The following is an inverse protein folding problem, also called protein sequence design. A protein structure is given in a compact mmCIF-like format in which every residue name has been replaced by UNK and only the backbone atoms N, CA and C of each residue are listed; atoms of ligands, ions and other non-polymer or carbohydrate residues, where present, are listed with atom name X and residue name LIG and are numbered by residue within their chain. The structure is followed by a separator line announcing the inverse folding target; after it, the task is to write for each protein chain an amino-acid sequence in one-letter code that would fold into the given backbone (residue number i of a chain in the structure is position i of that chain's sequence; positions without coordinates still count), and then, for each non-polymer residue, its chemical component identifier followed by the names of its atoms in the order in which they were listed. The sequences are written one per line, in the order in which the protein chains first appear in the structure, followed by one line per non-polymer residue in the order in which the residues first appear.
data_IF_460663547329
#
_entry.id   IF_460663547329
#
_cell.length_a   1.000
_cell.length_b   1.000
_cell.length_c   1.000
_cell.angle_alpha   90.00
_cell.angle_beta   90.00
_cell.angle_gamma   90.00
#
_symmetry.space_group_name_H-M   'P 1'
#
loop_
_entity.id
_entity.type
_entity.pdbx_description
1 polymer ?
#
# COMPACT_ATOMS: atom_id res chain seq x y z
N UNK A 1 -11.29 20.14 13.55
CA UNK A 1 -10.51 18.86 13.08
C UNK A 1 -10.88 19.36 11.01
N UNK A 2 -10.11 19.58 10.61
CA UNK A 2 -9.86 19.18 9.18
C UNK A 2 -10.26 18.31 9.05
N UNK A 3 -11.37 17.60 8.28
CA UNK A 3 -11.58 16.24 7.87
C UNK A 3 -10.40 16.52 6.25
N UNK A 4 -9.57 15.85 6.40
CA UNK A 4 -8.71 15.77 5.47
C UNK A 4 -8.80 14.65 4.27
N UNK A 5 -9.14 15.32 3.30
CA UNK A 5 -10.05 14.56 2.50
C UNK A 5 -8.40 13.47 1.56
N UNK A 6 -8.88 12.32 2.56
CA UNK A 6 -8.43 10.78 1.90
C UNK A 6 -8.79 10.23 0.74
N UNK A 7 -8.41 10.20 -0.73
CA UNK A 7 -9.26 9.11 -1.55
C UNK A 7 -8.31 7.68 -1.33
N UNK A 8 -9.23 6.74 -1.56
CA UNK A 8 -9.00 5.31 -1.24
C UNK A 8 -9.42 4.22 -3.08
N UNK A 9 -8.43 4.05 -3.66
CA UNK A 9 -8.14 3.38 -4.36
C UNK A 9 -7.34 2.12 -4.88
N UNK A 10 -7.05 1.77 -5.99
CA UNK A 10 -6.23 0.61 -6.55
C UNK A 10 -4.94 1.24 -6.51
N UNK A 11 -3.70 0.43 -5.89
CA UNK A 11 -2.65 0.78 -6.31
C UNK A 11 -2.10 0.45 -8.22
N UNK A 12 -1.48 1.76 -8.91
CA UNK A 12 -1.62 1.63 -10.21
C UNK A 12 -0.31 1.93 -10.16
N UNK A 13 0.70 2.39 -9.76
CA UNK A 13 2.48 2.30 -9.98
C UNK A 13 3.16 1.86 -9.37
N UNK A 14 4.47 1.86 -10.09
CA UNK A 14 5.25 1.16 -9.64
C UNK A 14 5.94 2.08 -8.43
N UNK A 15 5.94 3.25 -8.25
CA UNK A 15 6.15 4.07 -6.96
C UNK A 15 5.09 3.99 -5.67
N UNK A 16 3.88 3.56 -6.05
CA UNK A 16 2.90 3.89 -4.68
C UNK A 16 3.09 2.41 -4.39
N UNK A 17 3.55 0.86 -5.24
CA UNK A 17 3.72 -0.25 -4.61
C UNK A 17 5.06 0.14 -3.47
N UNK A 18 6.22 0.98 -4.43
CA UNK A 18 7.37 1.17 -3.02
C UNK A 18 7.13 2.06 -1.92
N UNK A 19 6.16 2.45 -2.20
CA UNK A 19 5.51 3.53 -0.97
C UNK A 19 5.27 2.73 -0.22
N UNK A 20 3.95 1.65 -0.35
CA UNK A 20 3.54 1.00 0.68
C UNK A 20 5.06 0.19 1.25
N UNK A 21 6.05 -0.08 0.51
CA UNK A 21 7.20 -0.85 1.34
C UNK A 21 7.88 0.16 2.46
N UNK A 22 7.98 1.29 1.71
CA UNK A 22 8.61 2.62 2.47
C UNK A 22 7.53 2.68 3.92
N UNK A 23 6.46 2.60 3.55
CA UNK A 23 5.81 2.87 5.05
C UNK A 23 5.67 1.42 5.78
N UNK A 24 5.70 0.53 5.54
CA UNK A 24 5.84 -0.53 6.20
C UNK A 24 7.42 -0.69 7.01
N UNK A 25 8.04 0.23 6.66
CA UNK A 25 9.78 0.73 7.26
C UNK A 25 9.53 1.24 8.02
N UNK A 26 8.76 2.39 7.65
CA UNK A 26 8.62 3.33 8.80
C UNK A 26 7.52 3.03 9.87
N UNK A 27 6.81 2.58 9.97
CA UNK A 27 5.92 2.14 10.95
C UNK A 27 6.64 0.76 11.64
N UNK A 28 7.18 -0.56 11.12
CA UNK A 28 7.76 -1.30 11.84
C UNK A 28 8.68 -1.65 11.93
N UNK A 29 10.07 -0.33 11.73
CA UNK A 29 11.36 -0.15 11.70
C UNK A 29 12.06 -0.57 10.54
N UNK A 30 13.79 -0.56 11.05
CA UNK A 30 13.98 -0.41 9.34
C UNK A 30 14.88 -2.08 9.72
N UNK A 31 14.57 -2.63 10.83
CA UNK A 31 15.37 -4.05 10.84
C UNK A 31 14.30 -5.22 10.70
N UNK A 32 13.46 -4.47 10.10
CA UNK A 32 11.81 -5.59 10.26
C UNK A 32 11.92 -6.49 9.05
N UNK A 33 12.21 -7.77 8.76
CA UNK A 33 12.98 -8.47 7.84
C UNK A 33 11.14 -8.47 6.80
N UNK A 34 10.15 -8.90 7.12
CA UNK A 34 8.90 -9.41 6.81
C UNK A 34 7.84 -8.71 6.19
N UNK A 35 8.79 -7.53 5.60
CA UNK A 35 7.85 -6.83 4.89
C UNK A 35 7.29 -7.25 3.80
N UNK A 36 5.97 -6.84 3.03
CA UNK A 36 5.46 -7.18 2.11
C UNK A 36 6.12 -6.75 1.04
N UNK A 37 6.76 -7.28 0.10
CA UNK A 37 7.63 -6.65 -1.16
C UNK A 37 6.30 -6.25 -2.34
N UNK A 38 7.23 -5.13 -3.06
CA UNK A 38 6.10 -3.87 -3.89
C UNK A 38 5.58 -5.77 -5.00
N UNK A 39 6.61 -6.48 -5.25
CA UNK A 39 5.94 -7.31 -6.12
C UNK A 39 4.93 -8.18 -5.90
N UNK A 40 5.28 -8.87 -4.48
CA UNK A 40 3.55 -9.38 -3.67
C UNK A 40 2.85 -8.54 -3.96
N UNK A 41 2.68 -7.18 -3.52
CA UNK A 41 1.46 -6.12 -3.46
C UNK A 41 0.61 -6.02 -4.96
N UNK A 42 1.56 -6.19 -5.66
CA UNK A 42 0.99 -5.89 -7.21
C UNK A 42 0.46 -7.42 -7.72
N UNK A 43 1.30 -8.41 -7.36
CA UNK A 43 0.54 -9.77 -7.98
C UNK A 43 -0.28 -9.66 -7.49
N UNK A 44 -1.07 -9.61 -6.31
CA UNK A 44 -2.23 -9.62 -5.53
C UNK A 44 -3.04 -9.09 -6.42
N UNK A 45 -3.04 -8.00 -6.99
CA UNK A 45 -4.25 -7.60 -8.00
C UNK A 45 -4.53 -8.14 -8.71
N UNK A 46 -3.83 -8.75 -9.50
CA UNK A 46 -3.42 -9.70 -10.96
C UNK A 46 -4.34 -10.85 -10.69
N UNK A 47 -4.19 -11.77 -9.70
CA UNK A 47 -4.99 -13.36 -9.31
C UNK A 47 -6.20 -12.45 -8.54
N UNK A 48 -6.65 -11.79 -8.26
CA UNK A 48 -7.71 -11.85 -7.78
C UNK A 48 -7.90 -11.22 -6.46
N UNK A 49 -6.80 -11.08 -5.81
CA UNK A 49 -6.68 -10.52 -4.36
C UNK A 49 -6.90 -8.41 -4.08
N UNK A 50 -6.51 -8.47 -3.65
CA UNK A 50 -6.83 -6.21 -3.05
C UNK A 50 -5.61 -6.15 -2.82
N UNK A 51 -5.12 -4.58 -3.47
CA UNK A 51 -3.97 -3.79 -3.00
C UNK A 51 -3.99 -2.72 -3.15
N UNK A 52 -5.12 -1.56 -2.38
CA UNK A 52 -5.16 -0.26 -2.13
C UNK A 52 -4.59 0.51 -1.35
N UNK A 53 -4.43 1.72 -2.15
CA UNK A 53 -4.03 2.80 -1.05
C UNK A 53 -5.02 3.45 -0.50
N UNK A 54 -4.71 4.48 0.38
CA UNK A 54 -5.17 5.91 1.25
C UNK A 54 -4.32 7.06 0.58
N UNK A 55 -4.89 7.75 0.23
CA UNK A 55 -3.65 8.74 -0.09
C UNK A 55 -4.58 10.44 -0.30
N UNK A 56 -3.51 11.23 0.55
CA UNK A 56 -3.87 12.76 0.93
C UNK A 56 -3.97 13.69 -0.18
N UNK A 57 -4.28 14.89 -0.20
CA UNK A 57 -5.13 15.64 -1.09
C UNK A 57 -3.78 16.21 -1.35
N UNK A 58 -2.30 15.74 -1.45
CA UNK A 58 -1.22 16.30 -2.30
C UNK A 58 -0.71 14.79 -2.85
N UNK A 59 -1.70 13.51 -2.67
CA UNK A 59 -1.54 12.29 -3.51
C UNK A 59 -0.51 11.82 -2.77
N UNK A 60 0.34 12.05 -1.54
CA UNK A 60 0.96 11.17 -0.88
C UNK A 60 -0.10 9.90 0.25
N UNK A 61 1.20 8.64 -0.19
CA UNK A 61 0.40 7.58 0.47
C UNK A 61 0.41 7.69 1.74
N UNK A 62 -0.81 7.40 2.34
CA UNK A 62 -1.11 7.44 4.22
C UNK A 62 -1.35 5.91 4.80
N UNK A 63 -1.41 5.17 3.79
CA UNK A 63 -2.14 3.66 4.67
C UNK A 63 -2.47 2.89 3.23
N UNK A 64 -2.40 1.85 3.55
CA UNK A 64 -2.62 1.06 2.39
C UNK A 64 -3.10 -0.65 2.83
N UNK A 65 -4.56 -1.01 2.11
CA UNK A 65 -4.58 -2.32 2.71
C UNK A 65 -3.91 -3.79 1.08
N UNK A 66 -3.84 -4.68 2.39
CA UNK A 66 -3.86 -5.69 1.14
C UNK A 66 -4.39 -7.05 1.42
N UNK A 67 -4.70 -7.97 0.45
CA UNK A 67 -5.02 -9.09 0.90
C UNK A 67 -5.19 -10.27 0.01
N UNK A 68 -4.65 -11.78 -0.29
CA UNK A 68 -4.72 -12.73 -1.90
C UNK A 68 -5.79 -13.29 -1.13
N UNK A 69 -6.76 -13.78 -2.26
CA UNK A 69 -7.54 -14.52 -2.51
C UNK A 69 -7.25 -16.13 -2.15
N UNK A 70 -7.35 -16.70 -0.84
CA UNK A 70 -7.33 -18.20 -0.86
C UNK A 70 -7.92 -19.28 -1.62
N UNK A 71 -8.24 -19.35 -2.31
CA UNK A 71 -8.98 -19.99 -3.56
C UNK A 71 -8.06 -21.77 -3.81
#
# INVERSE_FOLDING_TARGET
MSDEQVTIRPLETRAEYKACVALQRDIWGRDFQDLVPATILMVSQQVGGVASGAFDAEGRLVGFVFGISGV
#
